data_IF_869360675718
#
_entry.id   IF_869360675718
#
_cell.length_a   1.000
_cell.length_b   1.000
_cell.length_c   1.000
_cell.angle_alpha   90.00
_cell.angle_beta   90.00
_cell.angle_gamma   90.00
#
_symmetry.space_group_name_H-M   'P 1'
#
loop_
_entity.id
_entity.type
_entity.pdbx_description
1 polymer ?
#
# COMPACT_ATOMS: atom_id res chain seq x y z
N UNK A 1 -10.83 -26.41 9.30
CA UNK A 1 -11.56 -26.09 8.20
C UNK A 1 -11.01 -24.99 7.48
N UNK A 2 -11.16 -25.38 6.02
CA UNK A 2 -10.02 -24.12 5.09
C UNK A 2 -11.09 -23.22 4.94
N UNK A 3 -11.41 -21.95 5.05
CA UNK A 3 -12.22 -21.12 4.61
C UNK A 3 -12.72 -21.20 3.29
N UNK A 4 -14.31 -20.85 3.06
CA UNK A 4 -14.42 -20.62 1.90
C UNK A 4 -14.16 -19.41 1.60
N UNK A 5 -13.91 -19.38 -0.33
CA UNK A 5 -13.53 -18.19 -1.31
C UNK A 5 -14.07 -17.12 -0.52
N UNK A 6 -15.29 -16.92 0.06
CA UNK A 6 -15.98 -15.64 0.19
C UNK A 6 -15.70 -15.22 1.82
N UNK A 7 -15.25 -16.11 2.23
CA UNK A 7 -15.30 -15.90 3.78
C UNK A 7 -13.73 -14.73 3.59
N UNK A 8 -12.62 -15.48 2.40
CA UNK A 8 -11.48 -14.67 2.80
C UNK A 8 -11.56 -13.17 2.00
N UNK A 9 -12.48 -13.19 0.92
CA UNK A 9 -12.96 -12.13 0.42
C UNK A 9 -13.77 -10.79 1.63
N UNK A 10 -14.67 -11.77 2.26
CA UNK A 10 -15.37 -10.98 2.79
C UNK A 10 -14.48 -10.25 4.28
N UNK A 11 -13.77 -10.82 4.33
CA UNK A 11 -12.34 -10.71 5.64
C UNK A 11 -11.15 -9.23 5.00
N UNK A 12 -11.33 -9.64 3.86
CA UNK A 12 -10.57 -8.09 2.84
C UNK A 12 -11.01 -6.99 3.39
N UNK A 13 -12.63 -7.38 2.57
CA UNK A 13 -13.21 -5.92 2.86
C UNK A 13 -13.65 -5.44 3.93
N UNK A 14 -13.04 -6.24 5.07
CA UNK A 14 -13.28 -5.51 6.59
C UNK A 14 -11.96 -5.20 7.06
N UNK A 15 -11.11 -6.01 6.54
CA UNK A 15 -9.73 -5.23 6.66
C UNK A 15 -9.64 -3.82 5.84
N UNK A 16 -9.90 -3.60 5.04
CA UNK A 16 -9.34 -2.67 3.95
C UNK A 16 -10.82 -1.43 4.60
N UNK A 17 -11.75 -1.73 5.13
CA UNK A 17 -13.11 -0.91 5.68
C UNK A 17 -12.31 -0.37 6.88
N UNK A 18 -11.24 -1.45 7.87
CA UNK A 18 -10.96 -0.84 8.95
C UNK A 18 -9.57 -0.01 8.76
N UNK A 19 -8.79 -0.59 8.15
CA UNK A 19 -7.56 0.60 7.69
C UNK A 19 -7.74 1.94 7.08
N UNK A 20 -8.99 2.36 5.87
CA UNK A 20 -9.41 3.43 5.97
C UNK A 20 -10.23 4.08 7.16
N UNK A 21 -10.33 3.00 8.34
CA UNK A 21 -10.55 3.99 9.63
C UNK A 21 -9.47 4.97 10.09
N UNK A 22 -8.40 3.97 10.05
CA UNK A 22 -7.65 4.62 10.92
C UNK A 22 -6.56 5.69 10.14
N UNK A 23 -6.60 5.40 8.80
CA UNK A 23 -6.14 7.15 7.52
C UNK A 23 -7.22 7.78 8.04
N UNK A 24 -8.40 8.05 8.24
CA UNK A 24 -9.16 9.27 8.48
C UNK A 24 -8.10 10.50 9.61
N UNK A 25 -7.72 9.66 10.64
CA UNK A 25 -6.98 10.71 11.60
C UNK A 25 -5.39 11.39 10.94
N UNK A 26 -4.70 10.55 10.02
CA UNK A 26 -3.35 11.17 9.87
C UNK A 26 -3.91 11.92 8.43
N UNK A 27 -4.72 11.66 7.75
CA UNK A 27 -5.22 12.18 6.67
C UNK A 27 -5.86 13.50 6.82
N UNK A 28 -6.62 13.83 8.29
CA UNK A 28 -7.49 15.10 8.69
C UNK A 28 -6.46 15.39 9.04
N UNK A 29 -5.45 15.16 9.85
CA UNK A 29 -4.05 16.17 10.18
C UNK A 29 -3.15 17.13 9.43
N UNK A 30 -2.82 16.17 8.12
CA UNK A 30 -1.86 16.50 7.37
C UNK A 30 -2.62 16.86 5.92
N UNK A 31 -4.14 17.42 5.82
CA UNK A 31 -4.84 17.62 4.66
C UNK A 31 -4.14 16.45 3.35
N UNK A 32 -4.32 15.52 3.87
CA UNK A 32 -4.04 14.24 3.02
C UNK A 32 -5.37 13.64 2.35
N UNK A 33 -5.19 13.05 0.86
CA UNK A 33 -6.40 12.27 0.73
C UNK A 33 -6.22 10.84 1.10
N UNK A 34 -6.33 9.52 1.00
CA UNK A 34 -6.33 8.58 1.51
C UNK A 34 -5.27 8.24 0.27
N UNK A 35 -5.25 8.18 -0.53
CA UNK A 35 -4.83 7.59 -2.04
C UNK A 35 -3.28 8.48 -1.52
N UNK A 36 -3.29 9.48 -1.36
CA UNK A 36 -1.95 10.62 -0.86
C UNK A 36 -1.27 9.89 -0.09
N UNK A 37 -1.77 9.62 1.18
CA UNK A 37 -1.00 9.12 1.93
C UNK A 37 -1.14 7.18 1.62
N UNK A 38 -1.83 6.86 1.23
CA UNK A 38 -1.09 5.31 0.64
C UNK A 38 -0.08 5.44 -0.46
N UNK A 39 0.29 5.92 -1.33
CA UNK A 39 1.22 6.78 -2.15
C UNK A 39 2.26 6.97 -0.53
N UNK A 40 2.42 8.00 -0.14
CA UNK A 40 4.00 7.83 0.61
C UNK A 40 4.59 6.53 1.45
N UNK A 41 3.25 5.84 1.75
CA UNK A 41 3.15 4.91 2.92
C UNK A 41 3.85 3.77 1.40
N UNK A 42 3.44 3.89 0.28
CA UNK A 42 4.00 2.94 -0.45
C UNK A 42 5.27 3.25 -0.99
N UNK A 43 5.79 4.40 -1.13
CA UNK A 43 7.38 4.40 -1.61
C UNK A 43 8.35 4.82 -0.05
N UNK A 44 7.86 4.72 0.66
CA UNK A 44 8.52 4.69 2.06
C UNK A 44 8.79 2.72 2.34
N UNK A 45 7.63 2.02 1.95
CA UNK A 45 7.70 0.63 2.13
C UNK A 45 8.21 0.11 1.01
N UNK A 46 8.88 0.28 0.05
CA UNK A 46 9.22 -0.25 -1.00
C UNK A 46 10.03 1.14 -1.51
N UNK A 47 11.64 1.09 -1.13
CA UNK A 47 12.19 2.44 -1.44
C UNK A 47 12.75 2.19 -3.08
N UNK A 48 12.65 0.97 -3.46
CA UNK A 48 13.63 0.50 -4.73
C UNK A 48 12.03 0.48 -6.03
N UNK A 49 10.52 0.68 -5.51
CA UNK A 49 9.36 0.82 -6.55
C UNK A 49 9.45 2.14 -6.34
N UNK A 50 10.55 2.86 -6.77
CA UNK A 50 10.07 4.42 -6.88
C UNK A 50 9.51 5.28 -7.79
N UNK A 51 8.93 5.00 -8.98
CA UNK A 51 8.25 5.39 -10.03
C UNK A 51 6.86 5.48 -9.98
N UNK A 52 5.99 6.11 -10.84
CA UNK A 52 4.33 6.03 -10.77
C UNK A 52 3.95 4.79 -11.77
N UNK A 53 4.84 4.14 -12.31
CA UNK A 53 4.35 2.82 -13.20
C UNK A 53 4.09 1.95 -12.04
N UNK A 54 5.14 1.65 -11.53
CA UNK A 54 5.08 1.11 -10.26
C UNK A 54 3.88 0.85 -9.14
N UNK A 55 3.71 2.26 -8.83
CA UNK A 55 2.52 2.31 -7.79
C UNK A 55 1.71 1.71 -8.57
N UNK A 56 1.04 2.39 -10.05
CA UNK A 56 0.09 1.68 -10.80
C UNK A 56 -0.30 0.33 -10.75
N UNK A 57 0.77 -0.37 -11.43
CA UNK A 57 0.89 -1.93 -10.87
C UNK A 57 0.51 -2.49 -9.47
N UNK A 58 1.50 -2.13 -8.83
CA UNK A 58 1.39 -2.85 -7.21
C UNK A 58 0.55 -2.16 -6.93
N UNK A 59 -0.11 -1.20 -6.62
CA UNK A 59 -1.77 -0.65 -5.96
C UNK A 59 -2.74 -0.91 -6.52
N UNK A 60 -2.35 -1.53 -7.97
CA UNK A 60 -3.83 -1.75 -8.89
C UNK A 60 -4.30 -0.45 -9.01
N UNK A 61 -3.86 0.64 -9.17
CA UNK A 61 -4.89 1.90 -9.15
C UNK A 61 -4.76 2.13 -10.56
N UNK A 62 -5.89 3.22 -10.63
CA UNK A 62 -5.86 3.87 -12.10
C UNK A 62 -4.54 5.29 -12.86
N UNK A 63 -4.10 5.28 -13.43
CA UNK A 63 -2.74 5.97 -14.34
C UNK A 63 -3.40 7.45 -13.46
N UNK A 64 -4.55 8.27 -13.80
CA UNK A 64 -5.15 9.19 -13.80
C UNK A 64 -5.18 9.62 -12.05
N UNK A 65 -5.56 9.13 -11.30
CA UNK A 65 -5.59 8.87 -9.94
C UNK A 65 -4.26 9.51 -9.62
N UNK A 66 -3.55 8.20 -9.47
CA UNK A 66 -1.84 8.26 -9.26
C UNK A 66 -1.14 9.38 -9.46
N UNK A 67 -1.55 9.63 -11.16
CA UNK A 67 -0.97 11.07 -11.56
C UNK A 67 -1.41 12.51 -11.14
N UNK A 68 -2.73 12.31 -10.77
CA UNK A 68 -2.92 13.88 -9.46
C UNK A 68 -2.66 13.46 -8.77
N UNK A 69 -1.82 12.69 -7.57
CA UNK A 69 -1.73 12.65 -6.48
C UNK A 69 -0.48 13.45 -6.07
N UNK A 70 -0.07 12.27 -6.90
CA UNK A 70 1.60 12.60 -6.94
C UNK A 70 2.01 14.04 -7.18
N UNK A 71 1.26 14.89 -8.56
CA UNK A 71 1.01 16.25 -8.53
C UNK A 71 1.22 17.00 -7.06
N UNK A 72 -0.48 16.78 -6.78
CA UNK A 72 -0.69 17.69 -5.37
C UNK A 72 0.15 16.90 -4.26
N UNK A 73 1.22 15.74 -3.92
CA UNK A 73 1.83 15.69 -3.10
C UNK A 73 3.53 16.43 -3.40
N UNK A 74 3.82 16.74 -4.86
CA UNK A 74 4.78 17.38 -5.31
C UNK A 74 4.65 19.09 -4.90
N UNK A 75 3.16 19.56 -5.27
CA UNK A 75 2.55 20.96 -4.59
C UNK A 75 2.40 20.92 -3.42
N UNK A 76 2.57 20.39 -2.51
CA UNK A 76 2.37 20.18 -1.18
C UNK A 76 3.98 19.69 -0.49
N UNK A 77 4.67 19.51 -1.36
CA UNK A 77 6.23 19.53 -1.08
C UNK A 77 6.63 18.14 0.23
N UNK A 78 5.59 17.06 -0.38
CA UNK A 78 5.75 15.85 0.33
C UNK A 78 6.89 15.13 -0.64
N UNK A 79 6.95 14.84 -1.75
CA UNK A 79 7.61 14.33 -2.78
C UNK A 79 8.34 15.33 -3.45
N UNK A 80 9.42 14.59 -4.27
CA UNK A 80 10.65 15.21 -4.70
C UNK A 80 10.15 14.60 -6.60
N UNK A 81 10.58 15.00 -7.51
CA UNK A 81 11.00 14.33 -8.91
C UNK A 81 11.78 14.11 -9.35
N UNK A 82 12.85 13.69 -9.57
CA UNK A 82 14.16 13.23 -10.02
C UNK A 82 13.97 12.51 -11.49
N UNK A 83 14.99 13.59 -12.65
CA UNK A 83 14.97 12.45 -13.71
C UNK A 83 15.59 11.66 -14.13
N UNK A 84 15.41 10.34 -14.24
CA UNK A 84 16.13 9.23 -14.77
C UNK A 84 17.84 9.71 -15.35
N UNK A 85 17.64 10.48 -15.77
CA UNK A 85 18.44 11.05 -16.80
C UNK A 85 18.59 10.34 -18.11
N UNK A 86 18.41 9.04 -18.46
CA UNK A 86 17.88 8.66 -19.78
C UNK A 86 16.48 8.03 -19.42
N UNK A 87 15.72 8.73 -21.05
CA UNK A 87 14.55 8.58 -20.82
C UNK A 87 13.22 9.33 -20.31
N UNK A 88 12.24 8.59 -20.62
CA UNK A 88 10.87 9.35 -19.47
C UNK A 88 10.62 9.56 -18.28
N UNK A 89 11.43 8.38 -18.21
CA UNK A 89 11.34 7.78 -16.63
C UNK A 89 11.83 9.12 -15.80
N UNK A 90 10.32 8.95 -14.28
CA UNK A 90 10.87 9.78 -13.17
C UNK A 90 10.44 9.00 -11.85
N UNK A 91 11.90 9.36 -11.14
CA UNK A 91 12.04 9.09 -10.18
C UNK A 91 11.38 9.79 -8.79
N UNK A 92 10.41 9.29 -8.08
CA UNK A 92 9.87 10.05 -6.46
C UNK A 92 10.73 9.17 -5.56
N UNK A 93 11.06 10.67 -4.81
CA UNK A 93 11.46 10.85 -3.48
C UNK A 93 10.80 11.54 -2.64
N UNK A 94 10.84 10.73 -1.21
CA UNK A 94 10.45 11.43 0.04
C UNK A 94 11.35 12.53 0.56
N UNK A 95 10.55 13.58 0.39
CA UNK A 95 11.02 14.95 0.95
C UNK A 95 11.14 14.39 2.56
N UNK A 96 12.06 15.59 3.24
CA UNK A 96 12.19 15.87 4.59
C UNK A 96 10.56 15.79 5.69
N UNK A 97 9.88 16.61 4.85
CA UNK A 97 8.57 16.95 4.76
C UNK A 97 7.57 15.70 5.35
N UNK A 98 7.80 14.51 4.78
CA UNK A 98 7.47 13.52 4.81
C UNK A 98 7.17 12.78 6.29
N UNK A 99 8.88 12.90 6.78
CA UNK A 99 9.21 12.29 7.44
C UNK A 99 8.15 12.21 9.07
N UNK A 100 7.30 13.18 9.52
CA UNK A 100 6.39 13.53 10.20
C UNK A 100 4.98 12.49 10.29
N UNK A 101 4.84 12.55 8.62
CA UNK A 101 3.18 11.69 7.98
C UNK A 101 3.51 9.76 8.02
N UNK A 102 4.59 9.88 7.68
CA UNK A 102 5.09 8.62 7.56
C UNK A 102 5.47 7.98 8.85
N UNK A 103 6.18 8.62 10.11
CA UNK A 103 5.90 7.93 11.24
C UNK A 103 4.86 7.82 11.55
N UNK A 104 3.72 8.90 11.90
CA UNK A 104 2.35 8.50 11.79
C UNK A 104 1.98 7.57 11.22
N UNK A 105 2.09 7.16 10.29
CA UNK A 105 1.44 6.47 9.10
C UNK A 105 2.30 4.71 9.69
N UNK A 106 2.91 5.00 10.12
CA UNK A 106 3.65 3.68 10.68
C UNK A 106 2.99 3.33 12.13
N UNK A 107 3.44 4.20 12.78
CA UNK A 107 2.60 4.01 14.16
C UNK A 107 0.81 4.23 13.92
N UNK A 108 0.17 4.01 12.72
CA UNK A 108 -1.56 3.70 11.98
C UNK A 108 -1.33 2.31 11.59
N UNK A 109 -0.02 1.54 11.27
CA UNK A 109 -0.36 0.66 10.60
C UNK A 109 -0.01 -0.33 11.53
N UNK A 110 1.06 -0.30 12.44
CA UNK A 110 1.34 -1.11 13.54
C UNK A 110 0.19 -1.27 14.67
N UNK A 111 -0.95 -0.26 14.35
CA UNK A 111 -2.02 -0.55 15.19
C UNK A 111 -3.12 -0.99 14.70
N UNK A 112 -3.49 -1.09 12.91
CA UNK A 112 -3.81 -1.94 12.14
C UNK A 112 -3.80 -3.71 12.58
N UNK A 113 -2.14 -3.78 12.27
CA UNK A 113 -1.64 -5.28 12.97
C UNK A 113 -1.72 -5.60 14.26
N UNK A 114 -2.05 -5.00 15.02
CA UNK A 114 -2.75 -5.59 16.56
C UNK A 114 -4.17 -5.30 16.51
N UNK A 115 -4.62 -4.94 15.65
CA UNK A 115 -6.01 -5.32 15.30
C UNK A 115 -6.43 -6.81 14.52
N UNK A 116 -5.91 -6.61 13.52
CA UNK A 116 -5.69 -7.97 12.59
C UNK A 116 -5.38 -9.16 13.55
N UNK A 117 -4.31 -8.91 13.96
CA UNK A 117 -3.66 -9.96 15.04
C UNK A 117 -3.91 -10.63 16.56
N UNK A 118 -5.19 -10.13 16.80
CA UNK A 118 -5.11 -10.05 18.26
C UNK A 118 -5.99 -10.80 18.55
N UNK A 119 -5.59 -11.22 19.65
CA UNK A 119 -5.37 -13.00 20.32
C UNK A 119 -4.34 -14.03 19.36
N UNK A 120 -4.14 -13.76 18.20
CA UNK A 120 -2.95 -14.42 18.15
C UNK A 120 -1.46 -14.65 18.19
N UNK A 121 -1.03 -15.60 18.51
CA UNK A 121 1.18 -15.93 19.33
C UNK A 121 1.16 -15.36 18.05
N UNK A 122 2.63 -14.96 18.42
CA UNK A 122 3.48 -14.05 17.29
C UNK A 122 3.72 -14.81 16.43
N UNK A 123 3.91 -16.79 16.95
CA UNK A 123 4.92 -17.39 15.39
C UNK A 123 3.63 -17.72 14.92
N UNK A 124 2.37 -17.55 15.21
CA UNK A 124 0.97 -17.64 13.79
C UNK A 124 0.92 -16.14 13.09
N UNK A 125 1.58 -15.26 13.38
CA UNK A 125 1.87 -13.86 12.55
C UNK A 125 2.89 -13.81 11.75
N UNK A 126 4.19 -14.53 12.37
CA UNK A 126 5.06 -14.71 10.64
C UNK A 126 4.62 -16.16 10.01
N UNK A 127 4.24 -17.16 10.87
CA UNK A 127 3.64 -17.82 9.60
C UNK A 127 2.65 -17.74 8.63
N UNK A 128 1.92 -16.35 9.27
CA UNK A 128 0.73 -15.91 8.43
C UNK A 128 0.95 -14.71 7.25
N UNK A 129 2.46 -14.28 7.50
CA UNK A 129 3.04 -13.64 6.48
C UNK A 129 3.89 -14.53 5.16
N UNK A 130 4.29 -15.42 5.66
CA UNK A 130 4.82 -16.60 5.21
C UNK A 130 3.54 -17.43 3.86
N UNK A 131 2.37 -16.94 4.64
CA UNK A 131 1.07 -18.05 3.67
C UNK A 131 0.47 -16.89 3.10
N UNK A 132 0.37 -15.45 3.77
CA UNK A 132 -0.08 -14.58 2.45
C UNK A 132 0.73 -14.07 1.00
N UNK A 133 2.35 -14.00 1.85
CA UNK A 133 3.18 -13.70 0.60
C UNK A 133 2.61 -14.93 -0.72
N UNK A 134 2.54 -16.09 -0.17
CA UNK A 134 2.58 -17.42 -1.35
C UNK A 134 0.83 -17.17 -1.45
N UNK A 135 -0.18 -16.81 -1.23
CA UNK A 135 -1.37 -16.62 -1.89
C UNK A 135 -1.40 -15.61 -2.66
N UNK A 136 -0.57 -14.49 -2.02
CA UNK A 136 -0.32 -13.33 -3.26
C UNK A 136 0.24 -13.77 -4.49
N UNK A 137 1.48 -14.58 -4.52
CA UNK A 137 2.11 -14.78 -5.83
C UNK A 137 1.14 -16.12 -6.85
N UNK A 138 0.46 -17.05 -5.91
CA UNK A 138 -0.11 -17.61 -7.01
C UNK A 138 -1.52 -16.90 -7.35
N UNK A 139 -2.12 -16.47 -6.61
CA UNK A 139 -2.84 -14.97 -7.54
C UNK A 139 -2.71 -14.47 -8.23
N UNK A 140 -1.15 -13.66 -7.86
CA UNK A 140 -0.48 -12.92 -9.00
C UNK A 140 -0.63 -13.82 -10.39
N UNK A 141 -0.48 -14.87 -10.29
CA UNK A 141 0.55 -16.12 -11.57
C UNK A 141 -0.98 -16.24 -12.26
N UNK A 142 -2.22 -16.35 -11.60
CA UNK A 142 -3.35 -16.65 -11.94
C UNK A 142 -3.90 -15.49 -12.82
N UNK A 143 -3.52 -14.44 -12.77
CA UNK A 143 -4.23 -12.84 -13.13
C UNK A 143 -3.00 -12.80 -14.03
N UNK A 144 -2.01 -13.03 -14.29
CA UNK A 144 -1.25 -12.84 -15.57
C UNK A 144 -1.28 -14.10 -16.88
N UNK A 145 -1.29 -15.24 -16.03
CA UNK A 145 -0.91 -16.28 -17.25
C UNK A 145 -2.57 -16.74 -17.62
N UNK A 146 -3.70 -16.24 -16.73
CA UNK A 146 -5.15 -16.99 -17.05
C UNK A 146 -5.18 -17.81 -16.21
N UNK A 147 -6.49 -18.26 -15.98
CA UNK A 147 -6.98 -19.45 -14.48
C UNK A 147 -6.64 -20.26 -16.08
N UNK A 148 -5.42 -21.15 -15.52
CA UNK A 148 -5.82 -22.76 -16.20
C UNK A 148 -6.52 -23.65 -15.31
N UNK A 149 -7.63 -24.11 -16.16
CA UNK A 149 -8.60 -25.46 -15.79
C UNK A 149 -7.84 -26.36 -15.51
N UNK A 150 -7.37 -27.10 -14.67
CA UNK A 150 -6.97 -28.30 -14.07
C UNK A 150 -8.18 -29.19 -14.19
#
# INVERSE_FOLDING_TARGET
MIPSPSDILLSNQYGSKVYEKFQESVCDKYKLTKMELDILMFLYNNPEKNNASDIVKVRMLTKSHVSISIASLVKKKYLARTPSGHGRMVYLELSSRAEEVVQEGLAMQQRFWNVMFAGFPEEDRERFGKYLQKIAENLNTAYQEGIRNQ
#
